data_IF_888490606905
#
_entry.id   IF_888490606905
#
_cell.length_a   1.000
_cell.length_b   1.000
_cell.length_c   1.000
_cell.angle_alpha   90.00
_cell.angle_beta   90.00
_cell.angle_gamma   90.00
#
_symmetry.space_group_name_H-M   'P 1'
#
loop_
_entity.id
_entity.type
_entity.pdbx_description
1 polymer ?
#
# COMPACT_ATOMS: atom_id res chain seq x y z
N UNK A 1 -22.55 -10.78 5.24
CA UNK A 1 -22.11 -9.79 5.62
C UNK A 1 -21.29 -8.66 4.65
N UNK A 2 -21.97 -7.60 3.78
CA UNK A 2 -20.95 -6.77 3.36
C UNK A 2 -20.41 -6.15 4.41
N UNK A 3 -19.16 -6.13 4.30
CA UNK A 3 -18.27 -5.31 5.25
C UNK A 3 -17.89 -4.49 4.65
N UNK A 4 -18.67 -2.97 4.62
CA UNK A 4 -18.03 -1.57 4.17
C UNK A 4 -17.00 -1.43 4.24
N UNK A 5 -16.19 -1.87 3.39
CA UNK A 5 -15.08 -1.26 3.20
C UNK A 5 -14.83 0.50 3.08
N UNK A 6 -14.20 0.95 4.11
CA UNK A 6 -14.18 2.62 4.23
C UNK A 6 -12.57 2.56 3.30
N UNK A 7 -13.19 3.89 2.12
CA UNK A 7 -12.26 4.08 1.44
C UNK A 7 -11.04 4.50 2.58
N UNK A 8 -9.71 4.18 2.12
CA UNK A 8 -8.64 5.13 2.98
C UNK A 8 -8.72 6.33 3.33
N UNK A 9 -8.96 7.24 4.08
CA UNK A 9 -8.82 8.86 4.73
C UNK A 9 -7.73 9.52 3.70
N UNK A 10 -7.70 10.72 3.26
CA UNK A 10 -6.83 11.38 2.47
C UNK A 10 -5.65 11.22 2.93
N UNK A 11 -5.27 11.67 4.45
CA UNK A 11 -4.16 11.76 5.10
C UNK A 11 -3.14 9.83 5.08
N UNK A 12 -3.74 8.92 4.54
CA UNK A 12 -3.29 7.94 4.86
C UNK A 12 -3.20 7.95 3.25
N UNK A 13 -3.48 8.33 2.66
CA UNK A 13 -3.54 8.17 0.72
C UNK A 13 -2.26 8.91 0.53
N UNK A 14 -2.09 9.35 1.18
CA UNK A 14 -0.66 10.59 1.22
C UNK A 14 0.16 9.64 1.58
N UNK A 15 0.61 9.21 2.59
CA UNK A 15 1.23 7.97 3.62
C UNK A 15 1.48 7.20 3.05
N UNK A 16 0.61 6.52 2.25
CA UNK A 16 0.63 5.16 1.09
C UNK A 16 1.65 5.75 0.25
N UNK A 17 1.13 6.70 -0.85
CA UNK A 17 2.04 7.29 -1.79
C UNK A 17 3.32 8.06 -1.58
N UNK A 18 3.68 8.13 -0.31
CA UNK A 18 4.90 8.53 0.17
C UNK A 18 5.73 7.31 0.32
N UNK A 19 4.96 5.83 0.71
CA UNK A 19 5.83 4.44 0.91
C UNK A 19 5.95 3.88 -0.50
N UNK A 20 5.29 4.03 -1.61
CA UNK A 20 5.74 3.43 -2.69
C UNK A 20 6.88 4.20 -2.80
N UNK A 21 6.25 5.48 -3.23
CA UNK A 21 8.05 6.13 -3.69
C UNK A 21 9.29 6.00 -2.65
N UNK A 22 8.87 6.03 -1.82
CA UNK A 22 10.38 5.43 -0.77
C UNK A 22 10.57 4.08 -1.32
N UNK A 23 9.68 3.20 -1.35
CA UNK A 23 10.14 1.70 -1.61
C UNK A 23 10.32 1.55 -3.16
N UNK A 24 10.17 2.39 -4.05
CA UNK A 24 11.15 2.92 -5.40
C UNK A 24 11.96 3.20 -5.35
N UNK A 25 12.83 3.69 -4.27
CA UNK A 25 13.95 4.39 -4.50
C UNK A 25 14.98 3.38 -3.15
N UNK A 26 14.54 3.33 -2.21
CA UNK A 26 15.14 1.95 -1.42
C UNK A 26 14.52 1.09 -0.84
N UNK A 27 14.95 -0.69 -0.15
CA UNK A 27 14.60 -1.21 0.33
C UNK A 27 13.86 -1.23 1.50
N UNK A 28 12.41 -0.80 1.22
CA UNK A 28 11.78 -0.41 1.91
C UNK A 28 10.12 -1.39 1.80
N UNK A 29 10.33 -2.04 0.78
CA UNK A 29 8.96 -3.48 0.35
C UNK A 29 8.33 -3.75 1.99
N UNK A 30 9.21 -4.25 2.92
CA UNK A 30 8.83 -4.37 3.69
C UNK A 30 7.84 -3.83 4.85
N UNK A 31 8.32 -2.31 4.79
CA UNK A 31 7.35 -1.03 4.89
C UNK A 31 6.19 -0.84 4.49
N UNK A 32 6.17 -1.12 3.07
CA UNK A 32 4.92 -1.12 1.93
C UNK A 32 4.14 -2.18 2.72
N UNK A 33 4.63 -3.24 2.46
CA UNK A 33 3.25 -4.29 2.90
C UNK A 33 2.92 -4.73 4.26
N UNK A 34 3.54 -3.79 5.16
CA UNK A 34 3.11 -3.98 6.59
C UNK A 34 1.68 -2.82 6.68
N UNK A 35 2.09 -1.61 5.82
CA UNK A 35 1.28 -0.70 5.88
C UNK A 35 -0.07 -1.30 4.72
N UNK A 36 0.10 -2.48 4.07
CA UNK A 36 -1.07 -2.77 3.43
C UNK A 36 -1.85 -3.85 4.22
N UNK A 37 -1.23 -4.33 4.80
CA UNK A 37 -1.82 -5.55 5.68
C UNK A 37 -2.43 -4.54 7.06
N UNK A 38 -1.92 -3.77 7.41
CA UNK A 38 -2.59 -2.64 8.29
C UNK A 38 -3.87 -2.14 7.93
N UNK A 39 -3.87 -0.99 6.71
CA UNK A 39 -5.39 -1.34 5.90
C UNK A 39 -6.13 -2.64 5.81
N UNK A 40 -5.55 -3.76 5.54
CA UNK A 40 -6.60 -4.73 5.90
C UNK A 40 -6.95 -5.01 6.82
N UNK A 41 -6.23 -4.69 7.82
CA UNK A 41 -6.76 -5.33 9.24
C UNK A 41 -7.80 -4.57 9.65
N UNK A 42 -7.76 -2.92 9.25
CA UNK A 42 -8.65 -1.96 10.14
C UNK A 42 -9.16 -1.94 8.87
N UNK A 43 -9.81 -2.56 7.89
CA UNK A 43 -11.41 -2.78 7.07
C UNK A 43 -11.18 -1.16 5.98
N UNK A 44 -9.72 -1.11 5.87
CA UNK A 44 -9.27 0.27 5.09
C UNK A 44 -9.06 -0.65 3.42
N UNK A 45 -9.51 -0.22 2.65
CA UNK A 45 -8.78 -0.48 1.20
C UNK A 45 -8.09 0.57 0.17
N UNK A 46 -7.31 0.90 0.28
CA UNK A 46 -6.23 1.76 -0.58
C UNK A 46 -7.23 1.61 -2.66
N UNK A 47 -6.90 2.76 -2.92
CA UNK A 47 -7.96 2.47 -4.23
C UNK A 47 -6.66 1.77 -5.04
N UNK A 48 -7.81 1.03 -5.88
CA UNK A 48 -6.97 0.03 -6.70
C UNK A 48 -5.89 0.44 -7.75
N UNK A 49 -6.00 1.79 -7.64
CA UNK A 49 -4.44 2.42 -8.78
C UNK A 49 -3.10 1.70 -7.47
N UNK A 50 -3.93 2.70 -6.61
CA UNK A 50 -2.36 2.56 -5.68
C UNK A 50 -1.92 1.68 -4.97
N UNK A 51 -3.17 0.50 -5.10
CA UNK A 51 -2.73 -1.18 -4.50
C UNK A 51 -1.43 -1.55 -5.63
N UNK A 52 -1.83 -1.42 -7.08
CA UNK A 52 -1.48 -1.93 -8.31
C UNK A 52 0.00 -1.19 -8.30
N UNK A 53 0.01 -0.17 -7.93
CA UNK A 53 1.31 0.34 -7.90
C UNK A 53 1.91 -0.21 -6.76
N UNK A 54 2.17 -0.27 -5.78
CA UNK A 54 2.86 -0.92 -4.49
C UNK A 54 2.98 -2.51 -4.62
N UNK A 55 1.82 -2.67 -5.48
CA UNK A 55 2.76 -4.51 -5.93
C UNK A 55 3.41 -4.76 -6.89
N UNK A 56 3.41 -3.71 -7.92
CA UNK A 56 4.69 -3.49 -8.64
C UNK A 56 5.98 -2.98 -8.38
N UNK A 57 5.79 -2.15 -7.40
CA UNK A 57 7.10 -2.02 -6.26
C UNK A 57 7.94 -3.12 -6.06
N UNK A 58 7.26 -3.83 -5.18
CA UNK A 58 7.43 -5.21 -4.54
C UNK A 58 7.96 -6.16 -5.58
N UNK A 59 6.75 -6.28 -6.62
CA UNK A 59 7.22 -7.66 -7.77
C UNK A 59 8.55 -7.11 -8.43
N UNK A 60 8.80 -6.27 -8.76
CA UNK A 60 10.17 -5.65 -9.75
C UNK A 60 11.46 -5.63 -8.85
N UNK A 61 11.51 -5.67 -6.84
CA UNK A 61 12.70 -5.80 -6.30
C UNK A 61 12.98 -7.41 -6.16
N UNK A 62 11.47 -8.19 -6.06
CA UNK A 62 12.14 -9.42 -5.70
C UNK A 62 12.52 -9.79 -6.99
N UNK A 63 12.77 -9.62 -7.63
CA UNK A 63 13.39 -10.40 -9.24
C UNK A 63 14.55 -9.73 -9.62
N UNK A 64 15.35 -8.84 -8.60
CA UNK A 64 16.61 -8.16 -8.78
C UNK A 64 17.70 -9.20 -7.62
#
# INVERSE_FOLDING_TARGET
MLQTVATVPTPRMIELLELIDLANQSDVEPRLADYLYHCRRTGYEPPAELLDMARDVIQRKRIC
#
